data_IF_695512865101
#
_entry.id   IF_695512865101
#
_cell.length_a   1.000
_cell.length_b   1.000
_cell.length_c   1.000
_cell.angle_alpha   90.00
_cell.angle_beta   90.00
_cell.angle_gamma   90.00
#
_symmetry.space_group_name_H-M   'P 1'
#
loop_
_entity.id
_entity.type
_entity.pdbx_description
1 polymer ?
#
# COMPACT_ATOMS: atom_id res chain seq x y z
N UNK A 1 13.40 -16.39 7.92
CA UNK A 1 13.28 -17.27 7.07
C UNK A 1 12.65 -18.37 7.44
N UNK A 2 11.16 -18.74 6.76
CA UNK A 2 9.93 -19.45 6.76
C UNK A 2 9.68 -19.12 6.39
N UNK A 3 8.89 -19.66 4.73
CA UNK A 3 8.25 -19.29 3.74
C UNK A 3 7.20 -20.46 3.72
N UNK A 4 6.26 -20.79 4.11
CA UNK A 4 5.42 -21.54 3.97
C UNK A 4 4.13 -21.63 2.35
N UNK A 5 4.52 -22.68 1.52
CA UNK A 5 3.88 -23.07 0.43
C UNK A 5 3.48 -23.85 -0.06
N UNK A 6 1.98 -22.56 -0.40
CA UNK A 6 0.50 -23.28 -0.50
C UNK A 6 0.71 -24.00 -2.07
N UNK A 7 0.78 -25.46 -2.14
CA UNK A 7 0.71 -26.01 -3.41
C UNK A 7 -0.70 -25.86 -3.90
N UNK A 8 -0.81 -25.93 -5.17
CA UNK A 8 -2.37 -26.05 -5.65
C UNK A 8 -1.69 -26.63 -7.26
N UNK A 9 -1.55 -28.10 -7.21
CA UNK A 9 -1.62 -29.24 -8.55
C UNK A 9 -2.90 -28.23 -9.24
N UNK A 10 -1.98 -28.68 -10.77
CA UNK A 10 -3.15 -28.89 -12.03
C UNK A 10 -2.79 -29.63 -13.08
N UNK A 11 -3.59 -30.46 -13.90
CA UNK A 11 -3.65 -31.69 -14.38
C UNK A 11 -2.77 -32.12 -15.89
N UNK A 12 -2.35 -32.85 -15.84
CA UNK A 12 -2.35 -33.35 -17.10
C UNK A 12 -2.45 -33.03 -18.65
N UNK A 13 -1.29 -32.96 -19.24
CA UNK A 13 -1.17 -34.44 -20.58
C UNK A 13 -0.05 -34.46 -21.36
N UNK A 14 0.10 -35.66 -21.80
CA UNK A 14 1.11 -36.32 -22.80
C UNK A 14 1.47 -36.06 -23.58
N UNK A 15 2.94 -35.82 -24.36
CA UNK A 15 3.67 -35.61 -25.20
C UNK A 15 3.23 -37.05 -26.10
N UNK A 16 3.55 -37.32 -27.17
CA UNK A 16 4.99 -37.29 -28.02
C UNK A 16 5.00 -36.37 -29.32
N UNK A 17 6.37 -36.13 -29.44
CA UNK A 17 7.01 -35.64 -30.21
C UNK A 17 7.00 -36.89 -30.97
N UNK A 18 7.23 -36.23 -32.57
CA UNK A 18 7.68 -37.63 -33.78
C UNK A 18 7.55 -36.32 -35.04
N UNK A 19 8.47 -36.95 -35.74
CA UNK A 19 8.19 -36.16 -37.43
C UNK A 19 9.22 -35.02 -37.48
N UNK A 20 10.49 -35.12 -37.80
CA UNK A 20 11.16 -35.47 -38.48
C UNK A 20 10.98 -35.09 -39.73
N UNK A 21 12.52 -34.39 -40.20
CA UNK A 21 13.49 -33.71 -41.26
C UNK A 21 12.87 -33.52 -43.00
N UNK A 22 13.38 -32.32 -43.71
CA UNK A 22 13.95 -32.43 -45.36
C UNK A 22 13.56 -31.71 -45.65
N UNK A 23 13.80 -30.95 -46.05
CA UNK A 23 13.98 -30.12 -47.40
C UNK A 23 13.77 -31.29 -47.95
N UNK A 24 13.50 -31.35 -50.01
CA UNK A 24 13.66 -31.25 -50.57
C UNK A 24 12.53 -30.60 -52.17
N UNK A 25 13.17 -29.77 -52.99
CA UNK A 25 12.64 -30.17 -54.42
C UNK A 25 11.59 -28.75 -54.44
N UNK A 26 12.66 -28.17 -55.34
CA UNK A 26 12.23 -26.78 -56.30
C UNK A 26 11.76 -27.67 -57.51
N UNK A 27 11.05 -27.64 -58.29
CA UNK A 27 10.45 -27.46 -59.96
C UNK A 27 9.13 -26.70 -59.86
N UNK A 28 8.99 -25.68 -60.39
CA UNK A 28 8.66 -25.44 -61.96
C UNK A 28 7.86 -24.03 -61.92
N UNK A 29 7.87 -22.98 -63.16
CA UNK A 29 7.26 -22.30 -63.50
C UNK A 29 6.56 -21.60 -63.55
N UNK A 30 6.47 -20.10 -63.85
CA UNK A 30 5.37 -19.06 -63.91
C UNK A 30 6.23 -17.84 -63.98
N UNK A 31 6.62 -16.98 -64.66
CA UNK A 31 6.91 -15.76 -65.20
C UNK A 31 5.63 -14.89 -65.01
N UNK A 32 5.41 -13.79 -63.88
CA UNK A 32 5.31 -12.82 -63.47
C UNK A 32 5.93 -11.46 -63.27
N UNK A 33 5.85 -10.23 -63.96
CA UNK A 33 6.69 -9.28 -64.12
C UNK A 33 5.36 -8.30 -63.68
N UNK A 34 6.08 -7.60 -62.79
CA UNK A 34 4.43 -6.55 -62.13
C UNK A 34 4.58 -6.00 -60.76
N UNK A 35 5.43 -4.55 -60.96
CA UNK A 35 4.78 -3.54 -60.07
C UNK A 35 4.75 -3.69 -58.41
N UNK A 36 6.17 -3.08 -57.88
CA UNK A 36 5.61 -2.76 -56.20
C UNK A 36 5.86 -1.28 -56.41
N UNK A 37 4.66 -0.54 -56.36
CA UNK A 37 4.99 0.30 -55.51
C UNK A 37 4.40 -0.01 -53.55
N UNK A 38 5.01 0.64 -52.64
CA UNK A 38 4.61 1.53 -51.47
C UNK A 38 3.95 0.68 -50.56
N UNK A 39 4.25 -0.47 -50.57
CA UNK A 39 3.74 -1.07 -48.84
C UNK A 39 4.70 -0.70 -48.03
N UNK A 40 5.53 -0.41 -47.93
CA UNK A 40 7.07 -0.32 -46.98
C UNK A 40 6.45 1.01 -46.18
N UNK A 41 5.84 2.03 -46.97
CA UNK A 41 5.71 3.36 -46.15
C UNK A 41 4.58 3.13 -45.51
N UNK A 42 3.56 2.60 -45.39
CA UNK A 42 2.32 2.43 -44.73
C UNK A 42 2.51 1.68 -43.70
N UNK A 43 3.27 0.57 -43.36
CA UNK A 43 3.37 0.16 -42.18
C UNK A 43 4.19 0.69 -41.59
N UNK A 44 5.46 1.59 -41.93
CA UNK A 44 5.91 2.21 -40.86
C UNK A 44 5.03 3.51 -39.84
N UNK A 45 4.49 4.17 -40.69
CA UNK A 45 3.48 5.11 -40.23
C UNK A 45 2.67 4.54 -39.04
N UNK A 46 1.88 2.74 -39.43
CA UNK A 46 1.34 2.64 -38.36
C UNK A 46 2.36 2.04 -37.11
N UNK A 47 3.53 1.14 -37.31
CA UNK A 47 4.14 1.21 -36.08
C UNK A 47 4.68 2.30 -35.05
N UNK A 48 4.96 4.09 -35.98
CA UNK A 48 5.30 4.96 -35.08
C UNK A 48 4.25 5.76 -34.74
N UNK A 49 2.72 5.53 -35.26
CA UNK A 49 1.45 5.74 -34.44
C UNK A 49 1.72 4.82 -32.91
N UNK A 50 1.90 3.46 -33.63
CA UNK A 50 1.65 2.47 -32.31
C UNK A 50 2.22 3.15 -31.11
N UNK A 51 3.87 2.87 -31.18
CA UNK A 51 4.43 3.25 -30.33
C UNK A 51 4.57 4.49 -29.84
N UNK A 52 4.30 5.86 -30.02
CA UNK A 52 3.56 7.01 -29.33
C UNK A 52 2.69 6.67 -28.45
N UNK A 53 1.36 5.74 -29.18
CA UNK A 53 0.11 6.12 -27.93
C UNK A 53 0.55 4.84 -27.19
N UNK A 54 1.42 3.71 -27.25
CA UNK A 54 1.71 2.96 -26.16
C UNK A 54 3.04 3.67 -25.05
N UNK A 55 3.82 4.79 -25.55
CA UNK A 55 4.36 5.26 -24.75
C UNK A 55 3.89 6.65 -23.74
N UNK A 56 2.63 7.65 -24.69
CA UNK A 56 1.76 8.15 -24.21
C UNK A 56 1.03 7.50 -23.14
N UNK A 57 0.12 6.43 -23.23
CA UNK A 57 -0.11 5.36 -22.36
C UNK A 57 0.80 5.26 -21.03
N UNK A 58 2.05 4.87 -21.09
CA UNK A 58 2.70 4.36 -20.15
C UNK A 58 3.33 5.55 -19.30
N UNK A 59 2.95 6.69 -19.84
CA UNK A 59 3.19 8.13 -19.46
C UNK A 59 2.26 8.57 -18.34
N UNK A 60 1.22 8.35 -19.02
CA UNK A 60 -0.56 9.21 -18.17
C UNK A 60 -0.47 7.65 -16.65
N UNK A 61 -0.12 6.04 -17.21
CA UNK A 61 0.38 5.10 -15.87
C UNK A 61 0.89 6.04 -15.23
N UNK A 62 2.41 6.16 -15.47
CA UNK A 62 3.68 6.37 -14.98
C UNK A 62 3.21 7.37 -13.93
N UNK A 63 1.97 8.52 -14.23
CA UNK A 63 1.92 9.89 -13.48
C UNK A 63 0.94 9.61 -12.67
N UNK A 64 0.03 8.53 -12.95
CA UNK A 64 -1.48 8.25 -11.66
C UNK A 64 -0.95 7.66 -10.67
N UNK A 65 0.35 6.55 -10.86
CA UNK A 65 1.03 5.41 -9.71
C UNK A 65 1.98 6.55 -8.52
N UNK A 66 1.95 7.80 -9.19
CA UNK A 66 2.47 8.66 -7.77
C UNK A 66 1.38 9.05 -7.01
N UNK A 67 0.87 9.38 -7.19
CA UNK A 67 -0.54 10.47 -6.30
C UNK A 67 -1.11 9.18 -5.52
N UNK A 68 -0.66 7.93 -5.56
CA UNK A 68 -1.72 6.74 -4.39
C UNK A 68 -1.20 6.79 -3.00
N UNK A 69 0.03 7.08 -3.15
CA UNK A 69 0.93 7.15 -1.66
C UNK A 69 0.89 8.09 -0.76
N UNK A 70 0.72 9.24 -1.43
CA UNK A 70 0.63 10.80 -0.87
C UNK A 70 -0.49 11.41 -0.44
N UNK A 71 -1.82 10.87 -0.24
CA UNK A 71 -3.34 10.96 0.02
C UNK A 71 -3.27 10.97 1.37
N UNK A 72 -4.10 11.90 2.21
CA UNK A 72 -3.91 12.08 3.51
C UNK A 72 -5.00 10.59 3.98
N UNK A 73 -5.19 9.96 5.47
CA UNK A 73 -6.15 8.79 5.43
C UNK A 73 -7.72 9.10 5.65
N UNK A 74 -7.59 10.81 5.43
CA UNK A 74 -8.96 11.18 5.71
C UNK A 74 -9.49 12.82 4.73
N UNK A 75 -10.08 13.04 4.29
CA UNK A 75 -10.93 14.06 3.59
C UNK A 75 -10.01 15.27 4.33
N UNK A 76 -9.42 16.22 3.72
CA UNK A 76 -9.57 17.54 4.73
C UNK A 76 -10.50 18.61 4.44
N UNK A 77 -10.89 19.32 6.07
CA UNK A 77 -11.66 20.24 5.71
C UNK A 77 -11.26 21.58 6.74
N UNK A 78 -11.60 23.02 6.33
CA UNK A 78 -11.59 24.00 7.03
C UNK A 78 -11.92 23.67 8.58
N UNK A 79 -11.32 23.96 9.60
CA UNK A 79 -11.67 24.19 11.04
C UNK A 79 -13.31 25.30 11.44
N UNK A 80 -13.22 26.12 10.50
CA UNK A 80 -14.73 26.89 10.66
C UNK A 80 -15.86 26.02 9.73
N UNK A 81 -15.92 24.76 9.52
CA UNK A 81 -16.82 24.69 8.57
C UNK A 81 -17.34 23.15 9.38
N UNK A 82 -16.67 22.87 10.77
CA UNK A 82 -16.66 22.00 11.96
C UNK A 82 -17.25 22.70 12.84
N UNK A 83 -17.03 24.11 13.52
CA UNK A 83 -17.38 25.01 14.25
C UNK A 83 -16.30 24.47 14.96
N UNK A 84 -15.28 24.42 14.76
CA UNK A 84 -13.75 24.77 15.57
C UNK A 84 -13.12 26.37 15.45
N UNK A 85 -12.31 26.67 17.10
CA UNK A 85 -12.02 27.99 16.41
C UNK A 85 -10.35 27.81 16.08
N UNK A 86 -10.20 28.46 14.74
CA UNK A 86 -8.89 28.50 14.57
C UNK A 86 -7.69 28.71 15.79
N UNK A 87 -8.10 29.85 16.67
CA UNK A 87 -6.82 30.27 17.52
C UNK A 87 -6.76 28.87 18.77
N UNK A 88 -7.80 27.88 18.57
CA UNK A 88 -7.38 27.25 19.55
C UNK A 88 -6.55 25.87 19.08
N UNK A 89 -6.54 26.24 17.25
CA UNK A 89 -5.84 25.05 16.75
C UNK A 89 -4.73 25.36 16.64
N UNK A 90 -4.13 27.18 16.49
CA UNK A 90 -3.25 27.47 16.84
C UNK A 90 -2.58 27.95 17.82
N UNK A 91 -2.94 27.77 19.16
CA UNK A 91 -2.26 27.67 20.44
C UNK A 91 -2.28 26.22 20.64
N UNK A 92 -2.41 25.05 19.84
CA UNK A 92 -2.03 23.62 20.20
C UNK A 92 -0.84 23.46 19.46
N UNK A 93 -0.75 24.03 18.08
CA UNK A 93 0.22 23.74 16.88
C UNK A 93 1.27 24.58 17.87
N UNK A 94 1.31 25.76 18.71
CA UNK A 94 2.40 26.24 19.43
C UNK A 94 2.60 25.98 20.38
N UNK A 95 2.04 24.92 21.15
CA UNK A 95 2.30 24.00 22.50
C UNK A 95 3.27 22.82 21.75
N UNK A 96 3.06 22.40 20.27
CA UNK A 96 3.22 21.06 20.40
C UNK A 96 5.00 21.11 19.54
N UNK A 97 5.24 22.67 19.07
CA UNK A 97 6.18 23.37 18.36
C UNK A 97 7.27 23.75 19.71
N UNK A 98 6.16 24.22 21.01
CA UNK A 98 7.43 24.62 21.77
C UNK A 98 7.74 22.62 22.90
N UNK A 99 7.48 21.87 22.41
CA UNK A 99 7.91 20.92 23.45
C UNK A 99 9.62 20.14 22.23
N UNK A 100 9.61 20.53 20.85
CA UNK A 100 10.60 20.44 20.25
C UNK A 100 11.60 21.29 20.48
N UNK A 101 11.20 22.72 20.59
CA UNK A 101 12.01 23.50 20.77
C UNK A 101 13.09 23.76 22.31
N UNK A 102 12.32 23.57 23.08
CA UNK A 102 12.51 23.02 24.69
C UNK A 102 13.15 22.21 24.72
N UNK A 103 13.70 21.17 23.30
CA UNK A 103 14.27 20.13 23.80
C UNK A 103 13.84 18.81 24.33
N UNK A 104 12.17 18.57 24.60
CA UNK A 104 11.78 17.90 25.72
C UNK A 104 11.28 16.67 24.73
N UNK A 105 11.25 16.82 23.63
CA UNK A 105 10.89 15.85 22.31
C UNK A 105 11.91 16.06 21.11
N UNK A 106 12.41 15.19 20.76
CA UNK A 106 13.33 15.07 19.79
C UNK A 106 12.44 15.61 18.13
N UNK A 107 11.47 14.87 18.20
CA UNK A 107 10.31 15.48 17.01
C UNK A 107 8.94 14.77 17.51
N UNK A 108 7.96 15.58 16.57
CA UNK A 108 6.76 15.37 17.14
C UNK A 108 5.73 15.20 15.68
N UNK A 109 4.98 14.30 15.62
CA UNK A 109 3.71 14.68 14.54
C UNK A 109 2.44 14.38 15.58
N UNK A 110 1.31 15.93 15.01
CA UNK A 110 0.25 15.75 15.25
C UNK A 110 -0.85 15.44 14.48
N UNK A 111 -2.14 15.46 14.83
CA UNK A 111 -3.19 15.51 14.37
C UNK A 111 -4.53 15.71 14.73
N UNK A 112 -5.52 16.39 14.20
CA UNK A 112 -7.01 16.68 14.42
C UNK A 112 -7.74 16.21 13.70
N UNK A 113 -8.71 15.52 13.77
CA UNK A 113 -9.76 14.65 13.07
C UNK A 113 -11.09 15.39 13.64
N UNK A 114 -12.21 15.22 12.89
CA UNK A 114 -14.00 15.43 13.29
C UNK A 114 -14.89 15.19 12.16
N UNK A 115 -15.51 14.54 12.98
CA UNK A 115 -16.51 13.93 11.80
C UNK A 115 -16.40 12.94 10.81
N UNK A 116 -14.89 12.33 10.74
CA UNK A 116 -14.27 11.89 9.89
C UNK A 116 -13.37 12.93 8.79
N UNK A 117 -13.00 13.69 9.19
CA UNK A 117 -12.66 14.88 8.30
C UNK A 117 -11.11 15.44 9.15
N UNK A 118 -10.13 15.36 8.34
CA UNK A 118 -8.69 15.81 8.70
C UNK A 118 -8.81 17.52 8.69
N UNK A 119 -8.44 18.06 9.70
CA UNK A 119 -8.53 19.21 9.91
C UNK A 119 -7.20 20.04 10.02
N UNK A 120 -6.66 19.24 10.53
CA UNK A 120 -4.70 19.52 11.00
C UNK A 120 -3.91 18.83 10.71
N UNK A 121 -2.58 18.47 10.12
CA UNK A 121 -1.78 17.29 10.90
C UNK A 121 -0.17 18.16 10.76
N UNK A 122 0.46 18.18 11.28
CA UNK A 122 1.85 18.59 11.18
C UNK A 122 3.00 17.68 12.00
N UNK A 123 4.25 18.04 11.58
CA UNK A 123 4.99 17.39 12.03
C UNK A 123 6.31 18.64 12.48
N UNK A 124 7.24 18.38 13.27
CA UNK A 124 7.85 19.27 14.06
C UNK A 124 9.48 18.37 14.40
N UNK A 125 10.39 19.20 14.67
CA UNK A 125 11.81 18.28 14.74
C UNK A 125 12.10 17.16 13.78
N UNK A 126 12.67 16.25 14.53
CA UNK A 126 14.02 15.33 13.81
C UNK A 126 13.21 13.95 13.83
N UNK A 127 13.39 12.84 13.14
CA UNK A 127 13.16 11.48 13.20
C UNK A 127 14.14 10.88 13.80
N UNK A 128 15.36 11.70 13.15
CA UNK A 128 16.85 11.09 13.53
C UNK A 128 17.44 12.53 13.61
N UNK A 129 17.80 12.98 15.33
CA UNK A 129 19.01 14.09 15.90
C UNK A 129 20.14 13.95 14.90
N UNK A 130 20.66 12.49 15.06
CA UNK A 130 22.20 12.06 14.93
C UNK A 130 21.81 12.10 13.71
N UNK A 131 21.58 11.56 12.64
CA UNK A 131 21.49 11.62 10.93
C UNK A 131 20.87 13.01 10.71
N UNK A 132 20.18 14.02 11.09
CA UNK A 132 19.99 14.98 10.62
C UNK A 132 18.74 15.01 9.50
N UNK A 133 18.02 13.43 10.53
CA UNK A 133 16.67 13.59 9.43
C UNK A 133 15.37 14.39 10.38
N UNK A 134 14.62 14.96 9.10
CA UNK A 134 13.40 16.14 9.89
C UNK A 134 12.42 14.88 10.04
N UNK A 135 11.48 15.08 10.36
CA UNK A 135 10.53 14.80 11.45
C UNK A 135 9.63 14.88 9.91
N UNK A 136 8.74 13.69 9.38
CA UNK A 136 7.45 13.90 8.24
C UNK A 136 6.43 12.82 8.90
N UNK A 137 4.88 13.73 8.16
CA UNK A 137 3.95 13.24 9.11
C UNK A 137 3.42 11.45 9.08
N UNK A 138 4.18 10.91 7.54
CA UNK A 138 4.47 9.77 7.74
C UNK A 138 5.42 8.82 7.92
N UNK A 139 6.23 9.04 9.07
CA UNK A 139 7.17 8.92 10.02
C UNK A 139 6.07 7.05 10.81
N UNK A 140 7.26 6.18 10.50
CA UNK A 140 7.00 5.24 11.14
C UNK A 140 7.22 5.27 12.85
N UNK A 141 6.43 4.99 13.77
CA UNK A 141 6.94 5.44 14.94
C UNK A 141 6.92 4.09 15.90
N UNK A 142 7.38 3.39 16.59
CA UNK A 142 7.62 2.29 17.83
C UNK A 142 6.36 3.26 18.50
N UNK A 143 4.99 2.56 18.49
CA UNK A 143 3.71 2.94 19.33
C UNK A 143 3.61 2.05 20.49
N UNK A 144 4.41 0.62 21.01
CA UNK A 144 4.42 0.20 22.45
C UNK A 144 3.29 -0.10 22.75
N UNK A 145 2.66 0.06 23.62
CA UNK A 145 1.05 0.06 24.69
C UNK A 145 -0.14 0.45 23.48
N UNK A 146 0.01 1.08 22.63
CA UNK A 146 -0.63 1.78 21.61
C UNK A 146 -0.97 0.36 21.15
N UNK A 147 -0.33 -0.51 20.39
CA UNK A 147 -0.80 -1.83 20.15
C UNK A 147 -2.39 -2.55 20.79
N UNK A 148 -2.36 -2.21 22.37
CA UNK A 148 -3.46 -2.89 22.69
C UNK A 148 -4.86 -2.82 22.38
N UNK A 149 -4.84 -1.11 21.68
CA UNK A 149 -6.25 -0.64 20.74
C UNK A 149 -6.13 -1.67 19.95
N UNK A 150 -5.63 -1.99 19.03
CA UNK A 150 -5.37 -2.78 17.85
C UNK A 150 -6.07 -4.20 18.07
N UNK A 151 -5.24 -5.08 19.30
CA UNK A 151 -5.63 -6.32 19.41
C UNK A 151 -6.98 -6.08 19.94
N UNK A 152 -7.40 -4.77 20.96
CA UNK A 152 -8.71 -5.24 21.35
C UNK A 152 -9.57 -5.01 20.46
N UNK A 153 -9.91 -4.37 19.39
CA UNK A 153 -10.47 -4.12 18.04
C UNK A 153 -10.18 -5.51 17.04
N UNK A 154 -9.62 -6.12 17.08
CA UNK A 154 -9.16 -7.62 16.79
C UNK A 154 -9.86 -8.65 17.53
N UNK A 155 -10.44 -8.61 18.73
CA UNK A 155 -10.71 -9.44 19.34
C UNK A 155 -12.36 -9.32 19.69
N UNK A 156 -12.55 -7.77 20.12
CA UNK A 156 -14.07 -7.81 19.86
C UNK A 156 -14.50 -7.78 18.22
N UNK A 157 -14.15 -8.13 17.22
CA UNK A 157 -14.05 -8.69 16.01
C UNK A 157 -14.52 -10.45 15.85
N UNK A 158 -13.82 -11.07 16.40
CA UNK A 158 -14.04 -12.55 17.12
C UNK A 158 -15.44 -12.82 17.71
N UNK A 159 -15.32 -11.58 18.71
CA UNK A 159 -16.89 -11.61 19.57
C UNK A 159 -17.78 -11.22 18.65
N UNK A 160 -17.77 -10.37 17.93
CA UNK A 160 -18.95 -10.24 16.85
C UNK A 160 -19.29 -11.24 15.70
N UNK A 161 -18.06 -12.12 15.47
CA UNK A 161 -18.41 -12.99 14.64
C UNK A 161 -18.80 -14.67 15.24
N UNK A 162 -19.02 -14.09 16.55
CA UNK A 162 -19.75 -15.58 17.54
C UNK A 162 -18.47 -16.57 17.81
N UNK A 163 -16.72 -16.26 17.36
CA UNK A 163 -16.26 -17.00 17.90
C UNK A 163 -15.60 -17.62 19.12
N UNK A 164 -15.90 -16.06 19.90
CA UNK A 164 -15.37 -15.87 21.46
C UNK A 164 -16.46 -14.94 22.01
N UNK A 165 -16.48 -15.70 23.08
CA UNK A 165 -17.63 -14.35 24.15
C UNK A 165 -16.88 -13.70 24.75
N UNK A 166 -16.95 -12.54 25.41
CA UNK A 166 -16.16 -11.41 26.06
C UNK A 166 -16.20 -12.01 27.84
N UNK A 167 -17.13 -13.15 28.28
CA UNK A 167 -16.97 -13.93 29.65
C UNK A 167 -16.76 -15.06 29.41
N UNK A 168 -16.66 -15.59 28.18
CA UNK A 168 -15.95 -16.93 28.10
C UNK A 168 -14.42 -17.18 29.11
N UNK A 169 -14.12 -18.27 29.97
CA UNK A 169 -13.13 -18.31 30.69
C UNK A 169 -11.82 -18.22 29.64
N UNK A 170 -10.71 -17.79 29.85
CA UNK A 170 -9.63 -17.63 29.35
C UNK A 170 -9.06 -19.49 28.81
N UNK A 171 -9.24 -19.90 29.52
CA UNK A 171 -8.74 -21.60 29.88
C UNK A 171 -9.13 -22.27 28.60
N UNK A 172 -10.55 -21.68 27.74
CA UNK A 172 -11.08 -22.21 26.73
C UNK A 172 -10.34 -21.95 25.62
N UNK A 173 -9.16 -20.74 25.14
CA UNK A 173 -8.36 -20.11 24.91
C UNK A 173 -6.73 -20.61 24.74
N UNK A 174 -6.41 -20.28 26.24
CA UNK A 174 -5.37 -20.49 26.74
C UNK A 174 -5.23 -21.35 27.92
N UNK A 175 -5.08 -22.30 27.36
CA UNK A 175 -4.98 -23.92 28.38
C UNK A 175 -4.11 -24.01 29.41
N UNK A 176 -2.63 -23.63 29.06
CA UNK A 176 -1.95 -23.53 30.06
C UNK A 176 -1.64 -22.82 30.95
N UNK A 177 -2.73 -21.54 30.91
CA UNK A 177 -3.18 -20.31 32.38
C UNK A 177 -4.59 -20.94 33.27
N UNK A 178 -5.04 -22.24 32.92
CA UNK A 178 -5.94 -23.06 33.52
C UNK A 178 -5.93 -22.96 34.99
N UNK A 179 -4.83 -23.41 35.50
CA UNK A 179 -3.92 -24.34 36.83
C UNK A 179 -2.97 -22.80 37.19
N UNK A 180 -2.79 -21.62 36.63
CA UNK A 180 -2.26 -20.74 37.12
C UNK A 180 -2.77 -19.61 38.57
N UNK A 181 -1.98 -20.18 39.84
CA UNK A 181 -2.27 -20.14 41.17
C UNK A 181 -2.62 -18.42 41.29
N UNK A 182 -3.95 -17.84 41.36
CA UNK A 182 -4.05 -16.33 41.75
C UNK A 182 -4.17 -16.50 43.60
N UNK A 183 -3.73 -15.49 43.76
CA UNK A 183 -3.44 -14.48 45.11
C UNK A 183 -4.90 -14.11 46.12
N UNK A 184 -5.35 -15.10 46.46
CA UNK A 184 -6.55 -14.47 47.20
C UNK A 184 -6.30 -13.61 48.13
N UNK A 185 -7.26 -12.90 48.11
CA UNK A 185 -7.26 -11.48 49.03
C UNK A 185 -7.50 -11.72 50.34
#
# INVERSE_FOLDING_TARGET
MVADDFGAAAPGDRQPAHAVRMAAVARATGRCIGLAPDIARVSNLKDQTMKRVIFCAALAIGLGAATAFAQDPLPRAEPADLGMKASGLDALAASMRALVDEGRRAGVVWGVAKDGKLVQLEAYGHRDREAGLPMEADTVFRIYSQSRAVTGAAILTLVDDGSMGLDDPVANYLPEIAAMPVIAE
#
